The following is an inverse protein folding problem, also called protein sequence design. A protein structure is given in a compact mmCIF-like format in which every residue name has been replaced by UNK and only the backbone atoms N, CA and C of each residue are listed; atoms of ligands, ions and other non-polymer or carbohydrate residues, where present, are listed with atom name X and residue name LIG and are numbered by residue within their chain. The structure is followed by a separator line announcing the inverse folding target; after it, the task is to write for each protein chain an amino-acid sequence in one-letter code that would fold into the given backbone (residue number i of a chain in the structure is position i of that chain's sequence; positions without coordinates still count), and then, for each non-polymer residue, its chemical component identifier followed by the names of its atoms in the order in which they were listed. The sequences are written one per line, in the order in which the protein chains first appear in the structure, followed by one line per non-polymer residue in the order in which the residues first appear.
data_IF_085449481512
#
_entry.id   IF_085449481512
#
_cell.length_a   1.000
_cell.length_b   1.000
_cell.length_c   1.000
_cell.angle_alpha   90.00
_cell.angle_beta   90.00
_cell.angle_gamma   90.00
#
_symmetry.space_group_name_H-M   'P 1'
#
loop_
_entity.id
_entity.type
_entity.pdbx_description
1 polymer ?
#
# COMPACT_ATOMS: atom_id res chain seq x y z
N UNK A 1 -19.87 14.91 9.13
CA UNK A 1 -19.69 13.94 7.67
C UNK A 1 -17.82 14.06 8.02
N UNK A 2 -17.54 12.92 7.39
CA UNK A 2 -15.82 12.89 7.27
C UNK A 2 -16.02 13.44 6.09
N UNK A 3 -14.25 13.01 5.15
CA UNK A 3 -14.29 13.90 3.78
C UNK A 3 -14.48 12.85 3.02
N UNK A 4 -15.05 11.74 2.97
CA UNK A 4 -15.07 10.92 2.40
C UNK A 4 -16.75 10.49 2.30
N UNK A 5 -16.81 10.32 1.10
CA UNK A 5 -18.65 9.73 0.63
C UNK A 5 -19.04 8.28 1.12
N UNK A 6 -19.18 8.12 2.20
CA UNK A 6 -19.58 6.32 2.68
C UNK A 6 -20.96 6.10 2.30
N UNK A 7 -21.08 5.36 1.17
CA UNK A 7 -22.35 5.22 0.70
C UNK A 7 -22.83 3.82 1.24
N UNK A 8 -21.61 2.52 1.00
CA UNK A 8 -21.52 1.60 1.25
C UNK A 8 -21.46 0.77 2.61
N UNK A 9 -20.36 1.53 3.04
CA UNK A 9 -20.49 1.20 4.31
C UNK A 9 -21.17 1.89 5.68
N UNK A 10 -20.77 1.04 6.59
CA UNK A 10 -22.04 0.82 7.78
C UNK A 10 -21.82 2.82 8.60
N UNK A 11 -23.35 3.56 8.90
CA UNK A 11 -23.41 4.54 9.43
C UNK A 11 -22.53 4.68 10.82
N UNK A 12 -22.22 5.81 10.35
CA UNK A 12 -21.55 6.46 11.83
C UNK A 12 -19.71 6.52 11.57
N UNK A 13 -19.48 5.43 10.85
CA UNK A 13 -18.48 5.57 10.39
C UNK A 13 -17.88 6.91 9.78
N UNK A 14 -16.51 7.69 9.87
CA UNK A 14 -16.34 8.52 9.26
C UNK A 14 -14.24 8.54 8.80
N UNK A 15 -14.47 8.97 8.16
CA UNK A 15 -12.95 9.06 7.16
C UNK A 15 -12.70 10.42 6.76
N UNK A 16 -11.28 11.23 7.67
CA UNK A 16 -10.84 12.22 7.42
C UNK A 16 -9.44 12.40 6.89
N UNK A 17 -9.13 13.35 6.19
CA UNK A 17 -7.55 13.43 6.07
C UNK A 17 -7.37 13.87 7.57
N UNK A 18 -5.78 13.99 7.71
CA UNK A 18 -5.29 14.40 8.99
C UNK A 18 -3.74 14.36 9.16
N UNK A 19 -3.16 15.79 9.48
CA UNK A 19 -1.98 15.76 9.96
C UNK A 19 -1.63 15.60 11.23
N UNK A 20 -2.81 14.90 11.87
CA UNK A 20 -2.22 14.66 13.28
C UNK A 20 -2.43 13.33 13.34
N UNK A 21 -1.59 12.66 13.58
CA UNK A 21 -1.20 10.94 13.58
C UNK A 21 -1.28 10.84 15.52
N UNK A 22 -2.22 10.01 16.12
CA UNK A 22 -1.85 9.71 17.23
C UNK A 22 -0.84 8.46 17.61
N UNK A 23 -0.46 8.26 18.47
CA UNK A 23 0.46 6.87 19.14
C UNK A 23 -0.28 5.69 19.01
N UNK A 24 -0.10 4.75 18.10
CA UNK A 24 -0.62 3.53 18.30
C UNK A 24 0.14 2.63 18.21
N UNK A 25 0.22 1.77 19.58
CA UNK A 25 0.74 0.47 19.08
C UNK A 25 0.61 -0.20 18.33
N UNK A 26 0.14 -0.45 16.71
CA UNK A 26 -0.38 -1.90 16.14
C UNK A 26 1.06 -2.53 15.85
N UNK A 27 0.92 -4.00 16.42
CA UNK A 27 1.88 -4.81 16.26
C UNK A 27 0.48 -5.87 15.49
N UNK A 28 0.52 -6.37 14.56
CA UNK A 28 0.82 -7.30 13.44
C UNK A 28 1.52 -8.27 13.25
N UNK A 29 1.23 -9.37 13.68
CA UNK A 29 2.44 -10.46 12.98
C UNK A 29 1.92 -10.90 11.50
N UNK A 30 2.68 -10.28 10.75
CA UNK A 30 2.79 -10.63 9.26
C UNK A 30 2.39 -11.67 9.02
N UNK A 31 1.02 -12.01 7.88
CA UNK A 31 1.36 -13.26 7.99
C UNK A 31 2.47 -13.87 7.09
N UNK A 32 2.89 -14.96 7.15
CA UNK A 32 3.94 -15.63 6.20
C UNK A 32 3.51 -15.80 4.85
N UNK A 33 4.55 -15.06 3.93
CA UNK A 33 4.11 -15.30 2.70
C UNK A 33 5.72 -15.83 2.02
N UNK A 34 5.57 -16.47 0.75
CA UNK A 34 6.72 -16.95 0.58
C UNK A 34 7.00 -15.77 -0.73
N UNK A 35 8.39 -15.68 -1.22
CA UNK A 35 8.59 -14.87 -2.69
C UNK A 35 7.77 -14.99 -3.62
N UNK A 36 7.27 -16.58 -4.15
CA UNK A 36 6.47 -16.97 -5.07
C UNK A 36 4.79 -16.44 -4.82
N UNK A 37 4.71 -16.47 -3.70
CA UNK A 37 3.21 -15.88 -3.42
C UNK A 37 3.24 -14.51 -3.52
N UNK A 38 4.03 -13.86 -2.92
CA UNK A 38 4.09 -12.19 -3.19
C UNK A 38 4.30 -11.72 -4.67
N UNK A 39 4.87 -12.62 -5.72
CA UNK A 39 5.31 -12.20 -7.10
C UNK A 39 3.65 -13.12 -7.38
N UNK A 40 2.58 -13.52 -7.24
CA UNK A 40 1.74 -14.62 -8.13
C UNK A 40 0.58 -13.13 -8.24
N UNK A 41 -0.48 -13.87 -9.25
CA UNK A 41 -0.94 -12.55 -9.94
C UNK A 41 -2.28 -12.39 -8.92
N UNK A 42 -2.41 -12.84 -7.80
CA UNK A 42 -3.49 -12.96 -6.88
C UNK A 42 -3.20 -12.86 -5.74
N UNK A 43 -3.42 -11.99 -4.28
CA UNK A 43 -3.24 -12.56 -2.97
C UNK A 43 -4.81 -12.40 -2.55
N UNK A 44 -5.32 -13.65 -1.55
CA UNK A 44 -6.46 -14.11 -1.06
C UNK A 44 -8.14 -13.18 -2.59
N UNK A 45 -7.97 -14.12 -3.52
CA UNK A 45 -8.76 -13.47 -4.13
C UNK A 45 -8.19 -11.91 -4.83
N UNK A 46 -7.56 -11.32 -4.31
CA UNK A 46 -7.35 -9.57 -4.90
C UNK A 46 -6.04 -9.80 -6.13
N UNK A 47 -6.58 -9.41 -7.14
CA UNK A 47 -5.75 -9.12 -8.14
C UNK A 47 -4.65 -8.16 -7.57
N UNK A 48 -3.47 -8.52 -8.18
CA UNK A 48 -1.86 -8.29 -7.33
C UNK A 48 -1.15 -7.42 -8.92
N UNK A 49 -1.55 -5.95 -9.41
CA UNK A 49 -0.87 -5.31 -10.22
C UNK A 49 0.87 -5.04 -10.08
N UNK A 50 1.11 -4.92 -10.80
CA UNK A 50 2.73 -4.31 -10.86
C UNK A 50 2.81 -3.72 -12.00
N UNK A 51 3.51 -2.23 -11.36
CA UNK A 51 3.88 -1.17 -12.23
C UNK A 51 4.87 -0.36 -11.81
N UNK A 52 5.90 0.15 -12.38
CA UNK A 52 6.64 1.63 -12.18
C UNK A 52 6.02 2.54 -11.93
N UNK A 53 6.17 3.37 -10.60
CA UNK A 53 5.74 4.35 -10.80
C UNK A 53 6.20 6.18 -10.32
N UNK A 54 5.51 6.72 -10.21
CA UNK A 54 6.33 8.19 -9.21
C UNK A 54 4.85 8.42 -8.11
N UNK A 55 5.49 8.61 -6.75
CA UNK A 55 4.19 9.20 -5.85
C UNK A 55 3.83 10.59 -6.00
N UNK A 56 3.03 10.92 -6.20
CA UNK A 56 2.39 12.31 -6.25
C UNK A 56 1.96 12.88 -5.19
N UNK A 57 1.43 11.98 -4.18
CA UNK A 57 0.70 12.76 -3.22
C UNK A 57 1.00 11.55 -1.92
N UNK A 58 1.00 12.28 -0.65
CA UNK A 58 0.79 10.98 0.29
C UNK A 58 0.31 11.26 1.36
N UNK A 59 -1.01 11.36 2.10
CA UNK A 59 -1.95 11.83 2.88
C UNK A 59 -2.14 10.74 3.70
N UNK A 60 -2.31 11.13 5.06
CA UNK A 60 -2.63 10.51 6.34
C UNK A 60 -4.04 10.94 6.53
N UNK A 61 -4.92 9.63 6.97
CA UNK A 61 -6.15 9.66 7.26
C UNK A 61 -6.79 8.88 8.29
N UNK A 62 -7.35 9.54 9.31
CA UNK A 62 -8.14 8.54 10.56
C UNK A 62 -9.27 8.38 10.11
N UNK A 63 -9.83 7.00 10.40
CA UNK A 63 -10.38 6.46 10.55
C UNK A 63 -11.07 6.01 11.52
N UNK A 64 -12.39 6.74 11.98
CA UNK A 64 -13.14 6.67 12.93
C UNK A 64 -14.53 5.88 12.99
N UNK A 65 -14.53 4.77 13.49
CA UNK A 65 -15.80 3.68 13.52
C UNK A 65 -16.23 4.03 14.90
N UNK A 66 -17.10 5.03 15.06
CA UNK A 66 -17.41 5.34 15.72
C UNK A 66 -17.02 5.24 17.64
N UNK A 67 -15.79 6.40 17.47
CA UNK A 67 -14.92 6.93 19.12
C UNK A 67 -13.91 5.55 19.13
N UNK A 68 -13.99 4.89 17.91
CA UNK A 68 -12.55 3.95 17.65
C UNK A 68 -11.87 4.86 16.87
N UNK A 69 -10.90 4.99 16.48
CA UNK A 69 -9.41 5.72 15.65
C UNK A 69 -8.67 4.67 15.75
N UNK A 70 -8.63 5.01 13.85
CA UNK A 70 -6.75 3.85 13.68
C UNK A 70 -6.42 5.16 12.42
N UNK A 71 -5.46 4.89 12.32
CA UNK A 71 -4.47 5.84 10.93
C UNK A 71 -4.01 5.32 10.19
N UNK A 72 -4.28 5.56 8.92
CA UNK A 72 -3.10 4.70 7.52
C UNK A 72 -3.26 6.21 6.49
N UNK A 73 -2.34 5.68 5.92
CA UNK A 73 -2.28 6.90 4.54
C UNK A 73 -2.87 6.48 3.41
N UNK A 74 -2.68 7.46 2.21
CA UNK A 74 -3.23 7.09 1.01
C UNK A 74 -2.36 7.72 -0.01
N UNK A 75 -1.75 6.67 -0.67
CA UNK A 75 -0.76 7.22 -2.14
C UNK A 75 -1.35 7.67 -3.08
N UNK A 76 -1.40 8.51 -3.46
CA UNK A 76 -1.36 8.80 -5.42
C UNK A 76 0.04 8.44 -5.81
N UNK A 77 -0.13 7.01 -6.95
CA UNK A 77 0.66 6.91 -7.30
C UNK A 77 0.83 6.93 -9.09
N UNK A 78 1.59 7.67 -9.85
CA UNK A 78 1.48 7.81 -11.51
C UNK A 78 2.21 6.73 -11.68
N UNK A 79 1.45 5.70 -12.76
CA UNK A 79 2.05 4.85 -13.41
C UNK A 79 3.09 5.49 -14.04
N UNK A 80 4.23 4.91 -14.36
CA UNK A 80 5.74 5.02 -15.58
C UNK A 80 5.62 4.16 -16.46
N UNK A 81 5.54 3.03 -15.77
CA UNK A 81 5.58 1.74 -16.64
C UNK A 81 4.25 0.80 -16.21
N UNK A 82 4.08 -0.36 -17.09
CA UNK A 82 3.55 -1.27 -16.80
C UNK A 82 3.79 -2.43 -17.00
N UNK A 83 3.78 -3.18 -16.08
CA UNK A 83 4.22 -4.57 -15.72
C UNK A 83 3.29 -5.78 -15.92
N UNK A 84 2.13 -5.69 -14.74
CA UNK A 84 2.20 -6.87 -14.76
C UNK A 84 0.03 -5.48 -14.33
N UNK A 85 -1.33 -6.44 -14.84
CA UNK A 85 -2.47 -5.82 -15.24
C UNK A 85 -2.37 -4.40 -15.85
N UNK A 86 -3.47 -3.98 -16.05
CA UNK A 86 -4.60 -3.28 -17.21
C UNK A 86 -4.33 -1.46 -16.41
N UNK A 87 -2.93 -1.41 -16.38
CA UNK A 87 -2.66 0.23 -15.87
C UNK A 87 -2.00 0.97 -17.05
N UNK A 88 -3.20 1.85 -17.44
CA UNK A 88 -2.16 2.69 -18.24
C UNK A 88 -1.28 3.94 -18.16
N UNK A 89 -0.25 3.99 -18.61
CA UNK A 89 0.80 5.35 -18.19
C UNK A 89 0.08 6.41 -18.40
N UNK A 90 0.39 7.25 -17.08
CA UNK A 90 -0.28 8.20 -16.78
C UNK A 90 -0.61 8.20 -15.79
N UNK A 91 -1.69 7.49 -15.87
CA UNK A 91 -2.91 6.95 -14.94
C UNK A 91 -2.25 7.04 -13.02
N UNK A 92 -3.18 7.67 -12.73
CA UNK A 92 -3.13 8.31 -10.80
C UNK A 92 -3.61 6.91 -10.39
N UNK A 93 -3.00 6.45 -9.79
CA UNK A 93 -3.54 5.46 -8.48
C UNK A 93 -3.71 5.24 -7.10
N UNK A 94 -5.04 5.10 -6.55
CA UNK A 94 -4.97 5.62 -4.94
C UNK A 94 -4.60 4.41 -4.17
N UNK A 95 -3.77 4.22 -3.52
CA UNK A 95 -3.16 3.05 -3.00
C UNK A 95 -3.22 3.34 -1.28
N UNK A 96 -3.99 2.72 -0.81
CA UNK A 96 -4.37 2.60 1.04
C UNK A 96 -3.05 2.36 1.41
N UNK A 97 -1.81 2.89 2.23
CA UNK A 97 -1.36 2.13 2.99
C UNK A 97 -1.87 1.71 4.29
N UNK A 98 -1.02 1.24 4.92
CA UNK A 98 -1.56 -0.11 6.39
C UNK A 98 -0.90 0.76 7.26
N UNK A 99 -0.32 1.58 6.96
CA UNK A 99 0.14 2.74 8.18
C UNK A 99 0.38 4.14 7.71
N UNK A 100 0.13 4.66 9.03
CA UNK A 100 0.43 6.35 8.51
C UNK A 100 2.23 6.72 8.33
N UNK A 101 2.12 7.58 7.43
CA UNK A 101 3.74 8.30 6.94
C UNK A 101 3.84 9.40 7.60
N UNK A 102 5.14 9.57 8.09
CA UNK A 102 5.51 10.57 8.66
C UNK A 102 4.98 11.01 10.11
N UNK A 103 4.53 10.00 10.84
CA UNK A 103 4.24 10.07 12.51
C UNK A 103 5.87 9.51 13.17
N UNK A 104 5.26 10.27 14.40
CA UNK A 104 6.13 9.86 15.59
C UNK A 104 5.85 8.47 16.05
N UNK A 105 5.47 7.93 15.42
CA UNK A 105 5.23 6.76 15.52
C UNK A 105 5.96 5.58 15.56
N UNK A 106 6.66 4.51 16.60
CA UNK A 106 7.14 3.97 15.61
C UNK A 106 6.01 2.50 15.30
N UNK A 107 5.88 2.21 13.77
CA UNK A 107 4.95 1.18 13.69
C UNK A 107 6.24 0.31 12.78
N UNK A 108 5.85 -1.11 13.63
CA UNK A 108 6.69 -2.23 13.10
C UNK A 108 5.91 -2.50 11.28
N UNK A 109 7.32 -3.33 11.03
CA UNK A 109 7.17 -3.56 9.63
C UNK A 109 6.67 -2.09 8.48
N UNK A 110 6.95 -1.13 8.56
CA UNK A 110 7.08 -0.13 7.63
C UNK A 110 8.05 0.10 7.22
N UNK A 111 9.30 -0.77 6.88
CA UNK A 111 10.59 -0.11 6.94
C UNK A 111 10.20 0.68 5.06
N UNK A 112 9.94 -0.32 4.13
CA UNK A 112 9.47 0.14 2.79
C UNK A 112 8.65 1.56 2.84
N UNK A 113 7.38 1.21 3.13
CA UNK A 113 5.81 2.76 2.70
C UNK A 113 6.66 3.33 4.24
N UNK A 114 7.38 3.47 4.62
CA UNK A 114 7.60 4.57 5.82
C UNK A 114 8.93 5.32 5.12
N UNK A 115 9.19 5.14 3.63
CA UNK A 115 10.40 5.96 2.52
C UNK A 115 9.45 6.38 1.95
N UNK A 116 7.97 6.27 1.81
CA UNK A 116 6.94 7.02 0.71
C UNK A 116 7.04 8.72 1.09
N UNK A 117 7.71 9.35 -0.18
CA UNK A 117 7.25 10.64 0.17
C UNK A 117 7.01 11.01 -1.63
N UNK A 118 6.53 12.29 -1.75
CA UNK A 118 6.10 12.87 -3.36
C UNK A 118 7.98 12.78 -3.78
N UNK A 119 7.26 12.25 -4.69
CA UNK A 119 8.74 12.53 -5.99
C UNK A 119 9.50 10.81 -5.70
N UNK A 120 9.05 9.85 -4.66
CA UNK A 120 9.48 8.91 -4.62
C UNK A 120 9.02 7.93 -5.50
N UNK A 121 10.58 7.26 -6.81
CA UNK A 121 10.33 6.09 -7.76
C UNK A 121 10.18 4.98 -6.85
N UNK A 122 9.58 4.17 -7.72
CA UNK A 122 9.46 2.99 -7.23
C UNK A 122 8.54 1.80 -7.92
N UNK A 123 8.56 0.46 -8.00
CA UNK A 123 7.64 -0.73 -8.28
C UNK A 123 6.86 -1.08 -8.00
N UNK A 124 5.64 -0.72 -7.77
CA UNK A 124 4.61 -1.07 -6.72
C UNK A 124 3.60 -2.19 -7.21
N UNK A 125 3.28 -2.73 -6.09
CA UNK A 125 2.34 -4.18 -6.46
C UNK A 125 1.03 -4.08 -5.70
N UNK A 126 0.36 -3.26 -5.71
CA UNK A 126 -0.90 -3.20 -4.23
C UNK A 126 -1.85 -4.21 -5.12
N UNK A 127 -2.79 -4.54 -4.08
CA UNK A 127 -3.97 -5.74 -4.40
C UNK A 127 -5.22 -4.80 -4.65
N UNK A 128 -5.19 -4.72 -5.98
CA UNK A 128 -7.18 -4.14 -6.53
C UNK A 128 -7.77 -4.30 -5.70
N UNK A 129 -8.94 -3.18 -4.98
CA UNK A 129 -10.03 -3.46 -4.52
C UNK A 129 -11.11 -4.02 -5.17
N UNK A 130 -11.96 -4.68 -4.81
CA UNK A 130 -13.14 -5.01 -5.42
C UNK A 130 -14.47 -4.94 -4.58
N UNK A 131 -15.81 -5.60 -4.70
CA UNK A 131 -16.80 -5.12 -3.84
C UNK A 131 -16.62 -5.84 -2.54
N UNK A 132 -15.43 -7.11 -2.18
CA UNK A 132 -15.26 -7.80 -1.41
C UNK A 132 -14.49 -7.18 -0.21
N UNK A 133 -13.36 -6.10 -0.96
CA UNK A 133 -12.84 -5.10 -0.29
C UNK A 133 -13.10 -4.44 1.02
N UNK A 134 -13.02 -5.27 2.38
CA UNK A 134 -13.87 -4.45 3.47
C UNK A 134 -12.87 -4.53 4.34
N UNK A 135 -12.82 -3.54 5.71
CA UNK A 135 -11.95 -3.47 7.21
C UNK A 135 -13.52 -3.70 8.15
N UNK A 136 -13.55 -4.99 8.66
CA UNK A 136 -14.55 -4.59 9.70
C UNK A 136 -13.77 -4.74 11.21
N UNK A 137 -14.38 -4.11 12.15
CA UNK A 137 -14.16 -3.64 13.25
C UNK A 137 -15.02 -3.34 14.12
N UNK A 138 -15.23 -3.92 15.62
CA UNK A 138 -16.84 -2.93 16.30
C UNK A 138 -17.71 -3.23 15.93
N UNK A 139 -17.81 -4.53 14.88
CA UNK A 139 -19.22 -5.04 14.41
C UNK A 139 -19.82 -3.68 13.03
N UNK A 140 -18.79 -3.12 12.56
CA UNK A 140 -18.59 -2.28 11.68
C UNK A 140 -18.07 -2.66 10.58
N UNK A 141 -18.40 -2.19 9.22
CA UNK A 141 -17.84 -2.31 8.18
C UNK A 141 -17.56 -1.47 7.00
N UNK A 142 -16.47 -0.77 6.82
CA UNK A 142 -16.19 -0.28 5.96
C UNK A 142 -15.75 -0.83 4.34
N UNK A 143 -16.05 0.04 3.65
CA UNK A 143 -15.92 -0.60 2.14
C UNK A 143 -14.57 0.03 1.75
N UNK A 144 -13.72 -0.81 1.33
CA UNK A 144 -12.27 -0.02 1.36
C UNK A 144 -12.15 0.63 -0.42
N UNK A 145 -12.90 0.09 -1.04
CA UNK A 145 -12.79 0.76 -2.68
C UNK A 145 -13.89 2.49 -2.38
N UNK A 146 -14.65 2.46 -1.18
CA UNK A 146 -15.54 4.14 -0.84
C UNK A 146 -13.84 5.08 -0.79
N UNK A 147 -12.72 4.67 -0.30
CA UNK A 147 -11.00 5.62 0.20
C UNK A 147 -10.57 5.72 -0.65
N UNK A 148 -9.97 4.13 -1.51
CA UNK A 148 -8.99 3.89 -2.35
C UNK A 148 -9.21 2.73 -3.41
N UNK A 149 -8.27 2.76 -4.74
CA UNK A 149 -8.69 1.56 -5.50
C UNK A 149 -8.22 0.63 -5.30
N UNK A 150 -7.33 0.37 -4.76
CA UNK A 150 -5.85 -0.60 -4.39
C UNK A 150 -5.68 -0.09 -2.70
N UNK A 151 -4.61 -1.34 -2.71
CA UNK A 151 -3.79 -0.95 -1.18
C UNK A 151 -2.67 -1.99 -0.86
N UNK A 152 -1.96 -1.88 0.51
CA UNK A 152 -0.95 -2.95 0.79
C UNK A 152 -0.94 -3.89 2.08
N UNK A 153 -1.29 -5.22 2.43
CA UNK A 153 -1.42 -5.69 2.96
C UNK A 153 -0.20 -5.62 4.04
N UNK A 154 0.55 -5.13 4.29
CA UNK A 154 1.79 -4.20 5.05
C UNK A 154 2.79 -3.33 4.56
N UNK A 155 3.72 -3.10 5.42
CA UNK A 155 4.56 -2.10 4.76
C UNK A 155 6.06 -2.59 4.22
N UNK A 156 6.00 -3.57 4.57
CA UNK A 156 7.37 -3.93 4.07
C UNK A 156 7.34 -4.60 2.34
N UNK A 157 6.33 -5.22 2.16
CA UNK A 157 6.64 -6.56 0.71
C UNK A 157 6.17 -5.94 0.11
N UNK A 158 4.97 -4.53 -0.62
CA UNK A 158 4.45 -4.80 -1.51
C UNK A 158 5.27 -3.55 -2.54
N UNK A 159 6.46 -2.62 -2.02
CA UNK A 159 7.09 -2.00 -3.08
C UNK A 159 8.64 -2.38 -2.79
N UNK A 160 9.26 -1.79 -3.97
CA UNK A 160 10.94 -1.81 -4.22
C UNK A 160 11.04 0.18 -4.69
N UNK A 161 11.71 0.71 -3.60
CA UNK A 161 12.10 2.00 -3.85
C UNK A 161 13.13 2.55 -3.66
N UNK A 162 13.33 3.58 -4.95
CA UNK A 162 14.38 4.09 -4.82
C UNK A 162 14.73 5.36 -4.23
N UNK A 163 15.65 5.35 -3.58
CA UNK A 163 15.87 5.98 -2.49
C UNK A 163 17.44 6.69 -2.53
N UNK A 164 17.41 8.14 -2.29
CA UNK A 164 18.85 8.84 -1.75
C UNK A 164 19.76 7.88 -1.89
N UNK A 165 19.75 7.00 -0.84
CA UNK A 165 20.59 5.72 -0.16
C UNK A 165 20.85 4.98 -1.47
N UNK A 166 20.39 4.27 -2.17
CA UNK A 166 19.82 3.16 -3.19
C UNK A 166 18.60 2.42 -2.72
N UNK A 167 18.69 1.38 -3.12
CA UNK A 167 17.23 0.76 -3.52
C UNK A 167 16.75 0.31 -2.16
N UNK A 168 15.23 0.27 -1.57
CA UNK A 168 15.10 -0.13 0.06
C UNK A 168 13.56 -1.17 -0.84
N UNK A 169 13.89 -2.33 -0.26
CA UNK A 169 12.86 -3.38 -0.40
C UNK A 169 13.02 -4.52 0.56
N UNK A 170 12.20 -5.11 1.41
CA UNK A 170 12.43 -6.58 2.18
C UNK A 170 13.20 -7.71 1.17
N UNK A 171 14.26 -7.61 1.64
CA UNK A 171 15.45 -8.56 1.29
C UNK A 171 14.91 -10.03 1.75
N UNK A 172 14.78 -10.21 2.64
CA UNK A 172 14.26 -11.60 3.19
C UNK A 172 13.02 -12.23 2.39
N UNK A 173 12.11 -11.40 1.91
CA UNK A 173 11.03 -11.90 1.45
C UNK A 173 11.60 -11.71 0.19
N UNK A 174 11.84 -11.36 -0.19
CA UNK A 174 12.73 -11.35 -1.96
C UNK A 174 14.02 -11.85 -1.83
N UNK A 175 14.44 -12.92 -1.61
CA UNK A 175 15.94 -13.74 -1.55
C UNK A 175 16.49 -13.86 -3.41
N UNK A 176 15.44 -13.92 -4.29
CA UNK A 176 16.06 -14.02 -5.59
C UNK A 176 16.43 -12.24 -5.87
N UNK A 177 15.92 -11.12 -5.46
CA UNK A 177 16.47 -10.12 -5.55
C UNK A 177 17.58 -10.04 -4.52
N UNK A 178 18.42 -10.62 -3.69
CA UNK A 178 19.84 -9.93 -3.29
C UNK A 178 20.65 -9.70 -4.42
N UNK A 179 21.32 -8.77 -4.10
CA UNK A 179 22.48 -7.75 -4.37
C UNK A 179 21.82 -6.89 -5.80
N UNK A 180 20.71 -6.43 -6.23
CA UNK A 180 19.95 -5.73 -7.02
C UNK A 180 20.48 -4.46 -6.43
N UNK A 181 20.54 -3.51 -7.19
CA UNK A 181 20.72 -2.32 -7.05
C UNK A 181 19.89 -1.18 -7.51
N UNK A 182 18.89 -1.44 -8.91
CA UNK A 182 18.44 -0.72 -8.96
C UNK A 182 16.82 -1.42 -9.75
N UNK A 183 15.72 -0.39 -10.12
CA UNK A 183 14.59 -0.57 -10.52
C UNK A 183 14.52 -1.38 -11.89
N UNK A 184 15.44 -1.03 -12.84
CA UNK A 184 15.02 -1.77 -13.91
C UNK A 184 15.90 -3.39 -13.77
N UNK A 185 16.66 -3.70 -12.66
CA UNK A 185 17.11 -4.88 -12.09
C UNK A 185 16.02 -5.52 -11.81
N UNK A 186 15.45 -4.98 -10.58
CA UNK A 186 14.28 -5.58 -10.46
C UNK A 186 13.06 -5.93 -11.03
N UNK A 187 12.82 -5.21 -12.02
CA UNK A 187 11.61 -5.19 -13.03
C UNK A 187 12.03 -6.28 -14.24
N UNK A 188 13.62 -6.39 -14.50
CA UNK A 188 13.95 -7.77 -15.36
C UNK A 188 13.41 -8.99 -14.67
N UNK A 189 13.93 -9.35 -13.11
CA UNK A 189 13.71 -10.12 -12.34
C UNK A 189 11.96 -10.16 -12.17
N UNK A 190 11.19 -9.66 -12.07
CA UNK A 190 9.81 -9.69 -11.76
C UNK A 190 9.49 -10.21 -13.27
N UNK A 191 9.70 -9.86 -14.36
CA UNK A 191 9.20 -9.92 -15.75
C UNK A 191 9.66 -11.66 -15.85
N UNK A 192 10.86 -12.08 -15.27
CA UNK A 192 11.79 -13.31 -15.49
C UNK A 192 10.64 -14.61 -14.82
N UNK A 193 10.01 -13.82 -13.63
CA UNK A 193 8.84 -14.87 -12.59
C UNK A 193 7.48 -14.53 -12.66
N UNK A 194 7.24 -13.83 -14.09
CA UNK A 194 5.53 -13.39 -14.01
C UNK A 194 5.02 -13.86 -14.92
N UNK A 195 5.92 -14.87 -15.91
CA UNK A 195 5.74 -15.65 -17.11
C UNK A 195 4.30 -16.95 -17.11
#
# INVERSE_FOLDING_TARGET
SGDFDLKLSDSGIKVNYTDKVLPENQSSELVYLTEQELLSGSIDQYEVVVFEGTVKAVDNIKLDFGGTEFYRAIAKIEVTGAIRGDLAVGYVLSVLLPNPIDSNVEVSDTLVTSQMSVGTKGIFMPMLYDSTSIYSTNEKTLYLTEIAEAGFSDGQRWAFLETPNGLIYDSEAYPSFSGVESLEEVKNIILSKIQ
#
